data_IF_425053053868
#
_entry.id   IF_425053053868
#
_cell.length_a   1.000
_cell.length_b   1.000
_cell.length_c   1.000
_cell.angle_alpha   90.00
_cell.angle_beta   90.00
_cell.angle_gamma   90.00
#
_symmetry.space_group_name_H-M   'P 1'
#
loop_
_entity.id
_entity.type
_entity.pdbx_description
1 polymer ?
#
# COMPACT_ATOMS: atom_id res chain seq x y z
N UNK A 1 -9.99 -15.71 -27.29
CA UNK A 1 -11.04 -15.13 -26.61
C UNK A 1 -11.05 -14.05 -26.06
N UNK A 2 -11.63 -12.88 -26.88
CA UNK A 2 -11.30 -11.78 -25.85
C UNK A 2 -12.31 -11.97 -24.14
N UNK A 3 -11.64 -11.25 -23.22
CA UNK A 3 -12.18 -11.52 -21.85
C UNK A 3 -13.55 -11.11 -21.98
N UNK A 4 -14.98 -11.47 -21.26
CA UNK A 4 -15.59 -10.69 -20.57
C UNK A 4 -14.77 -9.93 -19.41
N UNK A 5 -14.96 -8.66 -19.14
CA UNK A 5 -14.31 -8.14 -17.95
C UNK A 5 -14.87 -8.10 -17.21
N UNK A 6 -14.95 -9.60 -16.41
CA UNK A 6 -15.58 -9.70 -14.77
C UNK A 6 -14.17 -8.91 -14.13
N UNK A 7 -14.86 -8.29 -13.14
CA UNK A 7 -13.85 -7.57 -12.10
C UNK A 7 -13.99 -8.65 -10.60
N UNK A 8 -12.74 -8.74 -10.12
CA UNK A 8 -12.79 -10.21 -9.00
C UNK A 8 -12.15 -8.95 -8.10
N UNK A 9 -13.03 -9.40 -6.44
CA UNK A 9 -12.61 -8.17 -5.52
C UNK A 9 -12.28 -9.08 -4.31
N UNK A 10 -11.59 -9.98 -4.08
CA UNK A 10 -11.72 -10.73 -2.44
C UNK A 10 -11.31 -9.71 -1.42
N UNK A 11 -12.10 -10.18 -0.40
CA UNK A 11 -11.92 -10.05 0.90
C UNK A 11 -10.97 -11.02 2.02
N UNK A 12 -9.50 -10.82 2.00
CA UNK A 12 -8.40 -11.26 2.36
C UNK A 12 -8.45 -11.39 3.77
N UNK A 13 -8.01 -11.88 4.28
CA UNK A 13 -7.46 -11.83 6.06
C UNK A 13 -6.31 -12.64 5.96
N UNK A 14 -5.22 -12.24 7.02
CA UNK A 14 -3.79 -13.38 7.64
C UNK A 14 -3.36 -13.24 8.54
N UNK A 15 -3.16 -14.24 9.84
CA UNK A 15 -2.94 -14.48 10.80
C UNK A 15 -1.49 -13.78 11.60
N UNK A 16 -1.42 -12.63 11.95
CA UNK A 16 -0.17 -11.58 12.56
C UNK A 16 0.33 -12.57 13.46
N UNK A 17 0.11 -13.79 13.93
CA UNK A 17 1.42 -14.66 14.59
C UNK A 17 1.25 -15.91 14.10
N UNK A 18 1.30 -15.86 12.93
CA UNK A 18 2.11 -16.84 11.92
C UNK A 18 3.87 -15.67 11.20
N UNK A 19 5.05 -16.30 11.49
CA UNK A 19 5.74 -15.72 10.76
C UNK A 19 5.67 -15.15 9.46
N UNK A 20 6.26 -14.25 8.55
CA UNK A 20 6.03 -13.84 6.97
C UNK A 20 5.82 -14.80 6.07
N UNK A 21 7.15 -15.52 6.34
CA UNK A 21 7.11 -16.55 5.15
C UNK A 21 6.54 -17.78 5.32
N UNK A 22 5.36 -17.94 6.62
CA UNK A 22 4.37 -19.00 6.62
C UNK A 22 3.48 -18.03 6.11
N UNK A 23 3.05 -17.15 6.78
CA UNK A 23 1.76 -16.05 6.74
C UNK A 23 1.24 -15.48 5.07
N UNK A 24 2.49 -15.09 4.32
CA UNK A 24 2.17 -15.13 2.97
C UNK A 24 1.91 -16.20 2.13
N UNK A 25 1.73 -17.63 2.52
CA UNK A 25 1.69 -18.75 1.66
C UNK A 25 0.08 -18.91 1.47
N UNK A 26 -0.26 -18.63 0.27
CA UNK A 26 -2.02 -18.75 -0.33
C UNK A 26 -2.44 -19.63 0.49
N UNK A 27 -2.14 -21.04 1.12
CA UNK A 27 -2.83 -21.64 1.96
C UNK A 27 -3.17 -21.20 3.11
N UNK A 28 -2.36 -20.05 3.88
CA UNK A 28 -2.61 -20.01 5.13
C UNK A 28 -3.40 -18.29 4.87
N UNK A 29 -3.87 -17.78 3.98
CA UNK A 29 -4.46 -16.38 4.15
C UNK A 29 -5.99 -16.71 3.78
N UNK A 30 -6.80 -16.33 4.76
CA UNK A 30 -8.12 -16.70 4.66
C UNK A 30 -9.07 -15.80 3.43
N UNK A 31 -9.48 -16.00 2.60
CA UNK A 31 -10.70 -15.64 2.18
C UNK A 31 -11.62 -15.09 2.54
N UNK A 32 -12.28 -14.38 3.08
CA UNK A 32 -13.52 -14.08 3.71
C UNK A 32 -14.91 -13.41 3.11
N UNK A 33 -14.57 -12.95 2.00
CA UNK A 33 -15.74 -12.69 0.92
C UNK A 33 -15.30 -12.21 -0.40
N UNK A 34 -16.32 -12.30 -1.18
CA UNK A 34 -15.74 -12.37 -2.74
C UNK A 34 -16.94 -11.94 -3.53
N UNK A 35 -16.45 -10.84 -4.23
CA UNK A 35 -17.46 -10.02 -5.06
C UNK A 35 -16.61 -10.11 -6.67
N UNK A 36 -17.47 -10.54 -7.18
CA UNK A 36 -17.40 -11.25 -8.78
C UNK A 36 -18.62 -10.10 -9.64
N UNK A 37 -18.10 -9.19 -10.30
CA UNK A 37 -19.05 -8.53 -11.26
C UNK A 37 -18.56 -7.82 -12.12
N UNK A 38 -19.14 -7.19 -13.37
CA UNK A 38 -18.67 -6.27 -14.27
C UNK A 38 -18.46 -5.06 -13.80
N UNK A 39 -19.34 -4.54 -12.29
CA UNK A 39 -19.02 -3.24 -11.88
C UNK A 39 -18.39 -3.53 -10.38
N UNK A 40 -17.82 -2.37 -9.74
CA UNK A 40 -17.51 -2.58 -8.60
C UNK A 40 -17.96 -2.48 -7.67
N UNK A 41 -17.87 -3.09 -7.02
CA UNK A 41 -18.98 -3.15 -5.59
C UNK A 41 -19.33 -2.11 -4.73
N UNK A 42 -20.43 -2.08 -4.35
CA UNK A 42 -20.52 -0.87 -2.79
C UNK A 42 -19.50 -1.76 -2.15
N UNK A 43 -18.71 -0.47 -1.37
CA UNK A 43 -17.76 -0.99 -0.95
C UNK A 43 -18.86 -1.64 0.85
N UNK A 44 -20.10 -0.97 1.01
CA UNK A 44 -20.66 -1.05 2.47
C UNK A 44 -21.43 -2.33 2.30
N UNK A 45 -22.09 -2.62 1.30
CA UNK A 45 -23.03 -3.59 0.21
C UNK A 45 -21.93 -4.90 0.56
N UNK A 46 -20.92 -4.86 0.20
CA UNK A 46 -20.02 -5.85 -0.33
C UNK A 46 -19.31 -6.23 1.42
N UNK A 47 -19.05 -5.23 1.68
CA UNK A 47 -18.55 -5.75 3.72
C UNK A 47 -19.27 -5.74 4.74
N UNK A 48 -20.84 -5.49 4.73
CA UNK A 48 -21.42 -5.83 5.33
C UNK A 48 -21.42 -6.74 6.36
N UNK A 49 -21.97 -7.90 5.57
CA UNK A 49 -21.50 -9.08 6.68
C UNK A 49 -20.09 -9.67 6.81
N UNK A 50 -19.09 -9.94 6.37
CA UNK A 50 -17.97 -9.79 6.90
C UNK A 50 -17.69 -9.08 8.28
N UNK A 51 -17.90 -7.35 8.04
CA UNK A 51 -17.44 -6.81 9.47
C UNK A 51 -18.33 -6.90 10.46
N UNK A 52 -19.73 -7.39 10.21
CA UNK A 52 -20.48 -7.76 11.04
C UNK A 52 -20.32 -8.78 11.87
N UNK A 53 -19.45 -9.96 11.52
CA UNK A 53 -19.36 -11.85 11.61
C UNK A 53 -17.79 -10.95 12.57
N UNK A 54 -17.35 -10.25 11.93
CA UNK A 54 -15.87 -10.17 12.57
C UNK A 54 -15.83 -8.89 14.12
N UNK A 55 -16.99 -7.92 14.29
CA UNK A 55 -17.34 -7.34 15.13
C UNK A 55 -18.11 -8.51 16.14
N UNK A 56 -18.64 -9.53 16.02
CA UNK A 56 -19.22 -10.67 16.26
C UNK A 56 -17.77 -10.81 17.33
N UNK A 57 -16.82 -11.80 16.32
CA UNK A 57 -15.47 -12.53 16.79
C UNK A 57 -14.95 -11.70 18.13
N UNK A 58 -14.53 -10.88 16.95
CA UNK A 58 -13.69 -9.54 18.26
C UNK A 58 -14.55 -9.26 19.85
N UNK A 59 -15.83 -8.99 19.56
CA UNK A 59 -16.40 -8.86 21.03
C UNK A 59 -16.36 -10.19 21.90
N UNK A 60 -16.77 -11.57 21.16
CA UNK A 60 -17.40 -12.53 22.22
C UNK A 60 -15.63 -13.57 22.00
N UNK A 61 -15.06 -13.46 21.13
CA UNK A 61 -14.32 -14.50 20.75
C UNK A 61 -14.97 -15.73 20.30
N UNK A 62 -14.02 -16.83 20.73
CA UNK A 62 -14.79 -18.29 20.06
C UNK A 62 -13.79 -19.24 20.88
N UNK A 63 -14.52 -20.56 20.74
CA UNK A 63 -13.21 -21.94 21.66
C UNK A 63 -13.24 -22.97 20.22
N UNK A 64 -12.29 -23.44 20.12
CA UNK A 64 -11.85 -24.71 19.18
C UNK A 64 -11.21 -25.72 20.39
N UNK A 65 -11.61 -27.07 19.96
CA UNK A 65 -11.02 -28.01 21.39
C UNK A 65 -9.63 -28.54 19.79
N UNK A 66 -8.32 -28.78 20.56
CA UNK A 66 -7.35 -29.37 20.09
C UNK A 66 -6.77 -30.83 20.70
N UNK A 67 -7.22 -31.59 20.55
CA UNK A 67 -6.56 -32.93 21.53
C UNK A 67 -7.24 -32.93 22.58
N UNK A 68 -8.61 -32.52 22.53
CA UNK A 68 -9.75 -33.20 23.52
C UNK A 68 -9.50 -31.70 24.92
N UNK A 69 -8.27 -30.47 24.95
CA UNK A 69 -8.22 -29.63 25.43
C UNK A 69 -9.33 -28.42 24.33
N UNK A 70 -9.89 -27.16 25.29
CA UNK A 70 -10.60 -26.40 24.76
C UNK A 70 -9.55 -25.42 24.78
N UNK A 71 -9.53 -24.20 24.15
CA UNK A 71 -8.69 -23.23 23.90
C UNK A 71 -9.31 -21.98 23.48
N UNK A 72 -9.51 -21.30 24.27
CA UNK A 72 -10.30 -19.83 24.09
C UNK A 72 -9.26 -19.02 22.99
N UNK A 73 -9.56 -18.56 22.00
CA UNK A 73 -9.66 -17.75 20.87
C UNK A 73 -10.04 -16.25 20.64
N UNK A 74 -9.33 -15.12 21.04
CA UNK A 74 -9.78 -13.86 20.88
C UNK A 74 -9.13 -13.25 19.51
N UNK A 75 -9.98 -12.51 18.83
CA UNK A 75 -9.56 -11.99 17.61
C UNK A 75 -9.50 -10.63 17.73
N UNK A 76 -8.33 -9.87 17.46
CA UNK A 76 -7.90 -8.31 17.40
C UNK A 76 -7.45 -7.88 15.87
N UNK A 77 -7.66 -6.95 15.16
CA UNK A 77 -7.76 -6.38 13.77
C UNK A 77 -6.46 -5.46 14.20
N UNK A 78 -5.45 -5.76 13.26
CA UNK A 78 -4.76 -4.73 13.35
C UNK A 78 -4.80 -3.70 12.35
N UNK A 79 -4.67 -4.02 10.83
CA UNK A 79 -4.80 -3.23 9.96
C UNK A 79 -5.50 -3.79 8.97
N UNK A 80 -6.17 -2.82 8.04
CA UNK A 80 -6.12 -3.45 6.51
C UNK A 80 -5.78 -2.42 6.05
N UNK A 81 -4.77 -3.40 4.60
CA UNK A 81 -3.94 -3.30 3.55
C UNK A 81 -5.06 -2.85 2.26
N UNK A 82 -4.69 -2.29 1.20
CA UNK A 82 -5.11 -2.17 -0.40
C UNK A 82 -4.39 -1.51 -1.32
N UNK A 83 -4.31 -1.47 -2.56
CA UNK A 83 -3.87 -0.68 -3.33
C UNK A 83 -4.24 0.80 -2.77
N UNK A 84 -3.93 1.88 -3.47
CA UNK A 84 -4.77 3.47 -3.29
C UNK A 84 -5.87 3.89 -4.22
N UNK A 85 -6.14 2.76 -4.98
CA UNK A 85 -7.61 2.93 -5.88
C UNK A 85 -8.57 1.92 -4.87
N UNK A 86 -8.28 0.70 -4.45
CA UNK A 86 -9.02 0.30 -3.18
C UNK A 86 -9.48 0.70 -1.77
N UNK A 87 -8.03 1.53 -1.40
CA UNK A 87 -8.33 2.63 -0.42
C UNK A 87 -9.44 3.52 -0.28
N UNK A 88 -9.46 4.29 -1.77
CA UNK A 88 -10.43 5.01 -1.78
C UNK A 88 -11.57 4.65 -1.66
N UNK A 89 -11.85 3.50 -2.51
CA UNK A 89 -13.18 2.98 -2.41
C UNK A 89 -13.59 2.82 -1.17
N UNK A 90 -12.88 2.28 -0.46
CA UNK A 90 -12.96 1.15 1.20
C UNK A 90 -13.10 2.20 1.83
N UNK A 91 -12.49 3.17 2.07
CA UNK A 91 -12.85 4.33 2.72
C UNK A 91 -13.70 5.85 2.20
N UNK A 92 -14.10 5.14 1.03
CA UNK A 92 -15.19 6.34 0.75
C UNK A 92 -14.90 7.57 0.22
N UNK A 93 -13.35 7.69 0.10
CA UNK A 93 -12.80 8.95 -0.53
C UNK A 93 -12.82 8.84 -1.97
N UNK A 94 -12.53 10.47 -2.32
CA UNK A 94 -11.53 10.69 -3.68
C UNK A 94 -10.58 10.04 -3.65
N UNK A 95 -10.47 9.21 -5.41
CA UNK A 95 -8.93 8.91 -5.21
C UNK A 95 -7.53 9.54 -5.54
N UNK A 96 -6.89 9.04 -5.16
CA UNK A 96 -5.37 9.72 -5.44
C UNK A 96 -5.00 10.63 -6.41
N UNK A 97 -5.48 10.67 -6.91
CA UNK A 97 -5.25 11.90 -8.59
C UNK A 97 -6.62 13.16 -8.05
N UNK A 98 -6.86 13.34 -7.16
CA UNK A 98 -7.92 14.31 -7.00
C UNK A 98 -7.27 15.55 -5.53
N UNK A 99 -7.65 16.50 -5.89
CA UNK A 99 -7.28 17.80 -4.79
C UNK A 99 -7.45 17.59 -3.52
N UNK A 100 -7.94 16.39 -2.87
CA UNK A 100 -7.55 16.04 -1.35
C UNK A 100 -8.05 14.97 -0.95
N UNK A 101 -6.91 14.10 -1.52
CA UNK A 101 -7.14 12.89 -1.85
C UNK A 101 -6.81 12.07 -0.08
N UNK A 102 -5.88 13.16 0.62
CA UNK A 102 -5.11 12.54 1.93
C UNK A 102 -6.55 12.09 2.58
N UNK A 103 -6.32 11.51 3.58
CA UNK A 103 -7.16 10.57 4.48
C UNK A 103 -6.19 10.48 5.88
N UNK A 104 -4.74 11.37 5.85
CA UNK A 104 -3.90 11.19 6.56
C UNK A 104 -3.88 12.26 7.37
N UNK A 105 -4.00 13.53 6.61
CA UNK A 105 -3.89 15.31 6.62
C UNK A 105 -4.42 15.89 6.26
N UNK A 106 -4.13 17.59 6.19
CA UNK A 106 -5.38 18.48 5.68
C UNK A 106 -4.72 18.35 4.24
N UNK A 107 -4.10 18.26 3.82
CA UNK A 107 -3.28 18.66 2.59
C UNK A 107 -4.14 18.90 1.38
N UNK A 108 -4.28 19.56 0.36
CA UNK A 108 -4.97 19.97 -0.68
C UNK A 108 -3.79 20.13 -2.07
N UNK A 109 -3.99 19.41 -3.00
CA UNK A 109 -3.25 18.98 -4.07
C UNK A 109 -3.73 20.35 -4.85
N UNK A 110 -2.94 20.77 -6.08
CA UNK A 110 -3.53 22.22 -7.29
C UNK A 110 -2.97 21.48 -8.43
N UNK A 111 -3.58 22.20 -9.40
CA UNK A 111 -3.27 21.57 -10.97
C UNK A 111 -2.08 22.11 -11.44
N UNK A 112 -0.56 21.16 -11.58
CA UNK A 112 0.19 22.01 -12.49
C UNK A 112 -0.06 21.96 -13.99
N UNK A 113 -0.48 22.62 -14.84
CA UNK A 113 -0.69 22.97 -16.01
C UNK A 113 0.63 22.86 -16.76
N UNK A 114 1.98 22.64 -16.50
CA UNK A 114 2.88 22.26 -16.72
C UNK A 114 2.74 20.53 -17.00
N UNK A 115 2.75 19.93 -16.09
CA UNK A 115 3.03 18.56 -16.26
C UNK A 115 1.51 17.74 -16.39
N UNK A 116 0.32 18.43 -16.50
CA UNK A 116 -0.78 17.92 -16.61
C UNK A 116 -1.61 16.96 -15.39
N UNK A 117 -1.00 17.21 -14.20
CA UNK A 117 -1.21 16.45 -13.04
C UNK A 117 -1.53 17.39 -11.79
N UNK A 118 -1.96 16.55 -11.08
CA UNK A 118 -2.22 17.02 -9.52
C UNK A 118 -1.37 16.87 -8.44
N UNK A 119 -0.88 17.99 -8.47
CA UNK A 119 0.49 18.07 -7.03
C UNK A 119 0.63 18.34 -5.90
N UNK A 120 1.16 17.91 -5.21
CA UNK A 120 1.08 18.24 -3.53
C UNK A 120 2.17 18.45 -2.63
N UNK A 121 2.42 20.19 -3.00
CA UNK A 121 3.77 20.50 -2.72
C UNK A 121 4.28 20.57 -1.04
N UNK A 122 4.99 20.29 -0.42
CA UNK A 122 5.51 20.13 0.60
C UNK A 122 5.42 21.45 1.38
N UNK A 123 6.08 22.15 0.80
CA UNK A 123 6.03 23.48 1.52
C UNK A 123 5.18 24.72 2.16
N UNK A 124 4.28 24.32 0.63
CA UNK A 124 3.05 25.35 1.19
C UNK A 124 1.60 24.59 1.13
N UNK A 125 1.52 23.46 1.59
CA UNK A 125 0.88 22.41 2.01
C UNK A 125 0.19 22.34 3.50
N UNK A 126 -1.24 21.91 3.89
CA UNK A 126 -1.39 21.99 5.05
C UNK A 126 -1.35 20.33 5.76
N UNK A 127 -0.42 20.52 6.20
CA UNK A 127 0.21 19.03 6.51
C UNK A 127 -0.57 18.48 8.29
N UNK A 128 -0.88 19.46 8.43
CA UNK A 128 -1.58 19.07 10.12
C UNK A 128 -2.51 17.74 10.09
N UNK A 129 -2.37 16.73 10.97
CA UNK A 129 -2.90 15.35 10.74
C UNK A 129 -4.24 15.60 10.66
N UNK A 130 -5.32 14.76 9.89
CA UNK A 130 -6.62 14.83 10.41
C UNK A 130 -7.14 14.16 12.04
N UNK A 131 -7.96 14.75 12.32
CA UNK A 131 -8.63 13.80 13.85
C UNK A 131 -9.72 12.85 13.19
N UNK A 132 -10.04 11.99 13.85
CA UNK A 132 -11.38 11.27 13.89
C UNK A 132 -12.66 12.22 13.47
N UNK A 133 -12.47 13.04 15.03
CA UNK A 133 -13.98 13.80 14.55
C UNK A 133 -14.32 15.05 13.53
N UNK A 134 -12.97 15.06 12.69
CA UNK A 134 -13.48 15.99 11.57
C UNK A 134 -13.43 15.28 10.24
N UNK A 135 -13.08 13.76 10.47
CA UNK A 135 -13.07 13.05 9.30
C UNK A 135 -14.81 12.34 9.19
N UNK A 136 -15.37 11.80 10.38
CA UNK A 136 -16.57 11.27 10.47
C UNK A 136 -17.48 12.73 10.45
N UNK A 137 -17.46 14.12 10.78
CA UNK A 137 -18.28 15.20 10.41
C UNK A 137 -18.08 15.18 9.26
N UNK A 138 -17.40 15.17 8.29
CA UNK A 138 -16.72 15.68 6.77
C UNK A 138 -17.84 14.42 5.89
N UNK A 139 -17.76 13.14 6.61
CA UNK A 139 -17.93 12.28 6.01
C UNK A 139 -20.09 12.02 6.17
N UNK A 140 -20.67 12.37 7.05
CA UNK A 140 -21.62 12.89 7.78
C UNK A 140 -22.21 13.90 6.96
N UNK A 141 -22.06 14.74 6.63
CA UNK A 141 -22.05 16.11 5.74
C UNK A 141 -22.22 15.29 4.72
N UNK A 142 -20.84 14.72 4.00
CA UNK A 142 -20.78 14.40 2.66
C UNK A 142 -21.96 13.54 2.10
N UNK A 143 -22.61 12.81 2.97
CA UNK A 143 -23.70 11.41 2.35
C UNK A 143 -25.02 12.56 3.18
N UNK A 144 -25.49 13.44 3.79
CA UNK A 144 -26.55 14.24 3.52
C UNK A 144 -26.43 15.14 2.22
N UNK A 145 -25.11 15.58 1.62
CA UNK A 145 -25.29 16.32 0.99
C UNK A 145 -25.69 15.26 0.01
N UNK A 146 -25.12 14.61 -0.57
CA UNK A 146 -25.02 13.52 -1.14
C UNK A 146 -26.25 12.49 -1.90
N UNK A 147 -27.62 14.06 -2.57
CA UNK A 147 -29.06 13.45 -2.82
C UNK A 147 -29.14 13.13 -4.27
N UNK A 148 -30.33 12.30 -4.70
CA UNK A 148 -30.32 12.32 -6.09
C UNK A 148 -29.10 11.79 -6.99
N UNK A 149 -28.32 10.68 -6.28
CA UNK A 149 -27.49 9.88 -7.16
C UNK A 149 -26.19 10.94 -7.87
N UNK A 150 -26.48 12.06 -6.98
CA UNK A 150 -25.01 12.87 -7.34
C UNK A 150 -24.48 12.99 -5.91
N UNK A 151 -23.06 12.41 -5.92
CA UNK A 151 -21.91 11.90 -4.74
C UNK A 151 -21.46 13.39 -4.86
N UNK A 152 -21.42 13.88 -3.27
CA UNK A 152 -20.46 14.97 -3.28
C UNK A 152 -19.71 14.59 -2.05
N UNK A 153 -18.17 15.34 -2.14
CA UNK A 153 -17.38 15.00 -1.43
C UNK A 153 -17.08 16.55 -0.57
N UNK A 154 -17.10 16.24 0.67
CA UNK A 154 -16.07 16.99 1.43
C UNK A 154 -15.08 16.83 2.40
N UNK A 155 -14.15 17.97 1.52
CA UNK A 155 -12.27 17.77 1.82
C UNK A 155 -12.26 16.02 1.46
N UNK A 156 -12.31 15.67 0.33
CA UNK A 156 -12.28 14.19 -0.22
C UNK A 156 -12.95 13.17 0.39
N UNK A 157 -13.67 13.61 1.24
CA UNK A 157 -14.56 12.26 1.71
C UNK A 157 -16.24 12.90 1.37
N UNK A 158 -16.82 10.83 0.78
CA UNK A 158 -17.48 10.61 0.03
C UNK A 158 -18.75 10.47 0.72
N UNK A 159 -18.61 9.81 1.96
CA UNK A 159 -19.91 9.43 2.83
C UNK A 159 -19.20 8.48 4.07
N UNK A 160 -20.38 7.89 4.64
CA UNK A 160 -19.73 6.87 5.62
C UNK A 160 -19.30 5.55 5.35
N UNK A 161 -18.14 4.93 5.49
CA UNK A 161 -17.69 3.98 5.47
C UNK A 161 -18.07 2.50 6.09
N UNK A 162 -18.94 1.48 5.75
CA UNK A 162 -18.83 0.42 6.70
C UNK A 162 -17.22 0.31 8.14
N UNK A 163 -16.53 0.16 7.36
CA UNK A 163 -15.26 -0.47 8.43
C UNK A 163 -14.83 1.02 9.62
N UNK A 164 -15.52 2.03 9.39
CA UNK A 164 -15.36 2.94 10.62
C UNK A 164 -16.49 2.50 11.57
N UNK A 165 -17.05 1.82 11.31
CA UNK A 165 -17.77 0.79 13.20
C UNK A 165 -17.48 -0.13 14.07
N UNK A 166 -16.05 -0.30 13.55
CA UNK A 166 -15.27 -0.70 14.35
C UNK A 166 -14.77 0.65 15.76
N UNK A 167 -15.73 0.69 16.31
CA UNK A 167 -15.69 1.42 17.48
C UNK A 167 -15.01 0.68 18.77
N UNK A 168 -14.76 -0.62 19.22
CA UNK A 168 -13.87 -0.97 19.88
C UNK A 168 -12.46 -1.19 19.88
N UNK A 169 -12.12 -0.09 18.94
CA UNK A 169 -10.78 -0.92 18.50
C UNK A 169 -9.49 0.19 18.90
N UNK A 170 -9.68 1.41 19.75
CA UNK A 170 -8.65 2.14 19.79
C UNK A 170 -8.48 2.72 18.66
N UNK A 171 -9.13 2.70 17.84
CA UNK A 171 -8.73 2.48 16.26
C UNK A 171 -8.85 3.69 15.60
N UNK A 172 -9.48 5.18 16.26
CA UNK A 172 -10.09 6.23 15.82
C UNK A 172 -8.93 6.92 15.08
N UNK A 173 -7.58 6.71 14.93
CA UNK A 173 -6.72 6.90 13.91
C UNK A 173 -6.02 5.50 12.99
N UNK A 174 -6.74 4.38 13.23
CA UNK A 174 -6.04 3.56 12.50
C UNK A 174 -6.77 2.82 11.31
N UNK A 175 -8.54 3.00 11.07
CA UNK A 175 -8.61 3.12 9.99
C UNK A 175 -8.08 3.73 8.67
N UNK A 176 -6.80 3.59 8.62
CA UNK A 176 -6.00 4.13 7.39
C UNK A 176 -5.78 3.09 6.94
N UNK A 177 -6.42 2.89 5.58
CA UNK A 177 -5.64 1.47 4.68
C UNK A 177 -4.28 1.87 4.50
N UNK A 178 -3.51 1.07 5.19
CA UNK A 178 -1.95 1.37 5.37
C UNK A 178 -1.90 1.57 3.80
N UNK A 179 -0.69 2.89 3.49
CA UNK A 179 0.08 2.82 2.32
C UNK A 179 0.50 1.50 2.13
N UNK A 180 0.40 0.42 1.27
CA UNK A 180 1.07 -0.20 0.53
C UNK A 180 1.96 -0.14 0.29
N UNK A 181 3.26 -1.18 0.66
CA UNK A 181 5.05 -0.97 0.49
C UNK A 181 5.26 -0.91 -0.17
N UNK A 182 4.64 -1.58 -1.45
CA UNK A 182 4.57 -1.58 -2.78
C UNK A 182 4.67 -0.20 -3.23
N UNK A 183 4.24 1.02 -3.04
CA UNK A 183 4.04 2.21 -3.37
C UNK A 183 5.52 2.62 -3.21
N UNK A 184 6.27 2.19 -2.11
CA UNK A 184 7.37 2.57 -1.86
C UNK A 184 8.65 2.72 -2.61
N UNK A 185 8.32 1.17 -3.26
CA UNK A 185 9.12 0.96 -4.55
C UNK A 185 9.03 1.98 -5.84
N UNK A 186 7.57 1.44 -6.10
CA UNK A 186 6.94 2.29 -7.28
C UNK A 186 7.19 3.71 -7.96
N UNK A 187 7.79 4.26 -7.31
CA UNK A 187 8.11 5.60 -6.32
C UNK A 187 9.36 5.82 -7.71
N UNK A 188 9.74 5.31 -7.52
CA UNK A 188 11.64 5.27 -7.43
C UNK A 188 12.14 4.97 -9.10
N UNK A 189 11.18 3.91 -9.69
CA UNK A 189 11.41 3.35 -10.84
C UNK A 189 11.25 4.28 -12.10
N UNK A 190 10.35 5.51 -11.88
CA UNK A 190 10.38 7.29 -12.59
C UNK A 190 11.49 7.88 -12.38
N UNK A 191 12.08 7.64 -11.25
CA UNK A 191 13.02 8.82 -10.64
C UNK A 191 14.63 8.21 -11.41
N UNK A 192 14.50 6.79 -11.13
CA UNK A 192 16.05 6.14 -11.69
C UNK A 192 16.08 6.06 -13.38
N UNK A 193 15.05 6.02 -13.73
CA UNK A 193 15.09 6.24 -15.39
C UNK A 193 14.98 7.49 -16.17
N UNK A 194 14.78 8.81 -14.82
CA UNK A 194 14.86 9.90 -15.01
C UNK A 194 15.99 10.52 -15.08
N UNK A 195 17.20 9.57 -14.00
CA UNK A 195 18.18 10.32 -13.64
C UNK A 195 19.36 9.27 -14.43
N UNK A 196 19.13 8.12 -15.17
CA UNK A 196 19.93 7.57 -15.94
C UNK A 196 20.28 8.29 -17.08
N UNK A 197 19.62 9.37 -17.90
CA UNK A 197 19.17 10.56 -18.84
C UNK A 197 20.43 10.98 -18.85
N UNK A 198 20.98 11.30 -17.48
CA UNK A 198 21.79 11.98 -16.76
C UNK A 198 23.33 11.37 -17.03
N UNK A 199 23.31 10.34 -17.24
CA UNK A 199 24.53 9.23 -16.63
C UNK A 199 24.93 8.93 -18.17
N UNK A 200 26.26 8.57 -18.40
CA UNK A 200 26.48 8.30 -19.45
C UNK A 200 26.16 6.90 -19.92
N UNK A 201 25.95 6.47 -21.02
CA UNK A 201 25.69 5.25 -21.34
C UNK A 201 26.90 3.94 -20.96
N UNK A 202 27.90 4.35 -21.16
CA UNK A 202 29.09 3.12 -20.58
C UNK A 202 29.28 2.92 -19.19
N UNK A 203 28.84 4.17 -17.99
CA UNK A 203 28.18 4.33 -16.88
C UNK A 203 26.86 3.33 -16.75
N UNK A 204 25.74 3.21 -17.78
CA UNK A 204 25.06 2.78 -17.30
C UNK A 204 25.04 1.35 -17.69
N UNK A 205 26.01 0.57 -18.49
CA UNK A 205 26.70 -0.44 -19.05
C UNK A 205 27.24 -0.84 -17.30
N UNK A 206 27.92 -0.14 -17.31
CA UNK A 206 28.50 -1.19 -15.90
C UNK A 206 28.26 -1.06 -14.46
N UNK A 207 26.62 -0.15 -14.76
CA UNK A 207 25.61 -0.38 -13.33
C UNK A 207 25.69 -1.74 -13.79
N UNK A 208 24.57 -2.10 -15.39
CA UNK A 208 24.28 -3.19 -15.13
C UNK A 208 24.63 -4.47 -14.99
N UNK A 209 26.12 -4.90 -15.72
CA UNK A 209 27.38 -5.76 -15.31
C UNK A 209 27.40 -5.99 -13.82
N UNK A 210 27.24 -4.55 -13.38
CA UNK A 210 27.27 -4.91 -11.73
C UNK A 210 26.56 -5.57 -11.02
N UNK A 211 25.05 -5.18 -11.32
CA UNK A 211 23.85 -5.69 -11.10
C UNK A 211 23.84 -7.06 -11.24
N UNK A 212 24.20 -7.67 -12.41
CA UNK A 212 24.08 -8.68 -13.08
C UNK A 212 24.98 -10.11 -12.19
N UNK A 213 26.25 -9.45 -11.93
CA UNK A 213 27.44 -9.98 -11.36
C UNK A 213 27.10 -9.86 -9.50
N UNK A 214 25.89 -9.63 -9.10
CA UNK A 214 25.51 -9.43 -7.82
C UNK A 214 25.94 -10.66 -6.63
N UNK A 215 26.51 -11.05 -6.06
CA UNK A 215 26.80 -12.12 -5.04
C UNK A 215 25.55 -11.69 -4.21
N UNK A 216 24.61 -11.99 -3.97
CA UNK A 216 23.59 -12.08 -2.56
C UNK A 216 23.06 -13.42 -2.39
N UNK A 217 22.96 -13.87 -1.06
CA UNK A 217 22.82 -14.41 0.03
C UNK A 217 21.17 -15.21 -0.75
N UNK A 218 21.18 -16.46 -1.30
CA UNK A 218 20.41 -17.14 -1.84
C UNK A 218 18.58 -16.45 -1.53
N UNK A 219 18.39 -16.18 -0.24
CA UNK A 219 17.28 -15.40 0.20
C UNK A 219 16.56 -14.07 -0.59
N UNK A 220 18.04 -13.43 -0.69
CA UNK A 220 18.04 -12.49 -1.26
C UNK A 220 18.16 -11.85 -2.78
N UNK A 221 18.68 -13.45 -3.66
CA UNK A 221 19.03 -13.50 -4.63
C UNK A 221 17.95 -12.83 -5.77
N UNK A 222 17.60 -12.06 -6.32
CA UNK A 222 16.80 -11.32 -7.51
C UNK A 222 17.84 -11.18 -8.61
N UNK A 223 17.18 -11.99 -9.58
CA UNK A 223 18.08 -11.34 -11.00
C UNK A 223 17.38 -9.68 -11.35
N UNK A 224 17.84 -8.92 -11.98
CA UNK A 224 17.77 -7.65 -12.53
C UNK A 224 17.95 -8.06 -13.77
N UNK A 225 16.57 -8.56 -14.54
CA UNK A 225 16.20 -8.79 -15.95
C UNK A 225 16.40 -7.72 -16.78
N UNK A 226 16.09 -6.58 -16.74
CA UNK A 226 15.84 -5.10 -17.05
C UNK A 226 16.45 -4.28 -17.18
N UNK A 227 17.71 -3.50 -17.54
CA UNK A 227 18.17 -3.09 -17.56
C UNK A 227 18.18 -1.43 -16.56
N UNK A 228 18.57 -0.87 -15.92
CA UNK A 228 18.76 0.26 -14.76
C UNK A 228 17.70 1.42 -15.83
N UNK A 229 18.09 1.62 -17.08
CA UNK A 229 17.41 2.53 -18.07
C UNK A 229 15.88 2.10 -18.35
N UNK A 230 15.38 0.90 -18.18
CA UNK A 230 14.48 0.27 -18.40
C UNK A 230 13.67 0.10 -17.17
N UNK A 231 14.29 0.53 -15.64
CA UNK A 231 13.66 0.64 -14.59
C UNK A 231 11.88 0.44 -14.32
N UNK A 232 11.52 1.06 -14.86
CA UNK A 232 10.12 1.26 -15.03
C UNK A 232 9.53 -0.26 -15.40
N UNK A 233 10.46 -0.98 -15.66
CA UNK A 233 9.81 -2.49 -15.69
C UNK A 233 10.01 -3.46 -14.62
N UNK A 234 11.05 -2.86 -13.82
CA UNK A 234 11.32 -3.60 -12.59
C UNK A 234 10.06 -4.03 -11.60
N UNK A 235 10.55 -5.21 -11.34
CA UNK A 235 9.29 -5.70 -10.31
C UNK A 235 9.77 -5.33 -8.95
N UNK A 236 8.11 -5.35 -8.25
CA UNK A 236 8.38 -4.25 -7.37
C UNK A 236 9.27 -5.13 -5.61
N UNK A 237 9.82 -6.34 -6.07
CA UNK A 237 11.18 -6.64 -5.42
C UNK A 237 12.25 -6.51 -5.92
N UNK A 238 12.44 -6.29 -7.15
CA UNK A 238 13.94 -5.13 -7.54
C UNK A 238 13.89 -4.34 -7.21
N UNK A 239 12.95 -3.29 -7.45
CA UNK A 239 13.19 -1.86 -6.47
C UNK A 239 13.56 -1.46 -5.02
N UNK A 240 12.67 -2.83 -4.67
CA UNK A 240 12.86 -3.60 -2.72
C UNK A 240 14.39 -3.74 -2.89
N UNK A 241 14.59 -4.81 -3.17
CA UNK A 241 16.56 -4.88 -3.37
C UNK A 241 17.48 -3.69 -3.79
N UNK A 242 17.34 -2.98 -4.41
CA UNK A 242 17.97 -1.62 -4.55
C UNK A 242 17.57 -0.68 -3.93
N UNK A 243 16.25 -0.26 -3.31
CA UNK A 243 15.99 1.05 -1.93
C UNK A 243 16.98 0.08 -0.68
N UNK A 244 16.70 -1.28 -0.59
CA UNK A 244 17.00 -1.34 0.75
C UNK A 244 18.72 -2.02 0.79
N UNK A 245 19.25 -2.17 -0.02
CA UNK A 245 20.51 -2.68 -0.12
C UNK A 245 21.80 -2.68 -1.12
N UNK A 246 21.53 -2.44 -2.04
CA UNK A 246 22.33 -2.43 -3.51
C UNK A 246 22.10 -0.65 -3.96
N UNK A 247 21.24 -0.11 -3.75
CA UNK A 247 21.30 1.02 -4.49
C UNK A 247 22.30 1.94 -4.06
N UNK A 248 22.37 2.30 -3.16
CA UNK A 248 23.09 3.23 -2.36
C UNK A 248 24.81 2.88 -3.12
N UNK A 249 25.43 2.13 -2.82
CA UNK A 249 27.18 2.35 -3.67
C UNK A 249 26.80 2.41 -4.88
N UNK A 250 25.63 2.02 -5.69
CA UNK A 250 25.19 2.11 -7.51
C UNK A 250 24.89 3.19 -7.32
N UNK A 251 24.12 4.55 -6.81
CA UNK A 251 24.17 5.81 -7.15
C UNK A 251 25.24 6.72 -6.30
N UNK A 252 26.30 6.26 -5.46
CA UNK A 252 26.67 7.03 -5.14
C UNK A 252 28.47 7.45 -6.55
N UNK A 253 28.50 5.79 -6.56
CA UNK A 253 29.71 6.04 -7.85
C UNK A 253 29.44 6.07 -9.56
N UNK A 254 28.21 6.12 -9.70
CA UNK A 254 27.93 6.56 -10.99
C UNK A 254 26.84 7.66 -11.45
N UNK A 255 26.64 8.44 -10.06
CA UNK A 255 25.54 9.47 -10.39
C UNK A 255 25.76 10.30 -10.07
N UNK A 256 25.70 11.94 -10.82
CA UNK A 256 25.92 13.26 -10.15
C UNK A 256 25.52 13.32 -8.16
N UNK A 257 26.90 13.78 -7.70
CA UNK A 257 26.79 13.59 -6.27
C UNK A 257 25.14 14.30 -5.63
N UNK A 258 24.53 15.30 -6.22
CA UNK A 258 23.63 15.68 -5.73
C UNK A 258 22.15 14.37 -5.80
N UNK A 259 21.93 14.06 -6.95
CA UNK A 259 21.10 12.85 -6.66
C UNK A 259 21.47 11.95 -5.80
N UNK A 260 22.88 11.42 -6.17
CA UNK A 260 23.25 10.60 -5.14
C UNK A 260 22.88 11.05 -3.30
N UNK A 261 23.21 11.61 -2.68
CA UNK A 261 23.43 12.16 -1.58
C UNK A 261 21.21 12.24 -1.61
N UNK A 262 20.34 12.97 -2.43
CA UNK A 262 19.00 13.16 -1.91
C UNK A 262 18.86 11.37 -2.02
N UNK A 263 19.04 10.68 -3.04
CA UNK A 263 18.48 9.38 -2.59
C UNK A 263 19.30 8.38 -1.27
N UNK A 264 20.19 8.73 -0.94
CA UNK A 264 20.93 8.21 0.27
C UNK A 264 20.24 8.81 1.71
N UNK A 265 19.56 10.05 1.57
CA UNK A 265 18.27 10.26 2.61
C UNK A 265 16.97 9.45 2.47
N UNK A 266 16.32 9.22 0.87
CA UNK A 266 15.53 8.56 1.12
C UNK A 266 15.45 6.90 1.30
N UNK A 267 16.64 6.52 1.08
CA UNK A 267 17.18 5.08 1.09
C UNK A 267 17.25 4.61 2.60
N UNK A 268 18.19 5.63 3.53
CA UNK A 268 18.63 5.80 4.61
C UNK A 268 17.30 5.72 5.82
N UNK A 269 15.74 6.67 5.36
CA UNK A 269 14.84 6.87 6.17
C UNK A 269 13.86 5.81 5.52
N UNK A 270 14.06 4.66 4.57
CA UNK A 270 13.25 3.85 4.07
C UNK A 270 13.92 2.70 5.01
N UNK A 271 14.82 2.64 5.02
CA UNK A 271 15.58 1.12 6.15
C UNK A 271 15.58 1.29 7.16
N UNK A 272 15.57 2.50 7.87
CA UNK A 272 14.81 2.80 8.91
C UNK A 272 13.70 2.56 9.87
N UNK A 273 12.74 2.66 8.65
CA UNK A 273 11.35 2.54 8.89
C UNK A 273 11.15 1.01 8.11
N UNK A 274 11.81 0.32 7.75
CA UNK A 274 11.62 -0.85 7.46
C UNK A 274 11.06 -2.02 8.24
N UNK A 275 13.04 -1.71 9.47
CA UNK A 275 12.88 -2.58 10.64
C UNK A 275 13.35 -2.00 11.58
N UNK A 276 12.39 -0.89 12.39
CA UNK A 276 13.18 0.00 13.32
C UNK A 276 13.41 -0.63 14.61
N UNK A 277 14.31 0.03 15.24
CA UNK A 277 14.50 -0.58 15.92
C UNK A 277 13.97 -0.09 17.60
N UNK A 278 13.92 1.41 17.39
CA UNK A 278 13.39 2.07 18.45
C UNK A 278 12.61 2.80 18.29
N UNK A 279 11.70 4.01 18.86
CA UNK A 279 11.17 4.68 18.50
C UNK A 279 12.16 6.16 17.85
N UNK A 280 13.23 6.41 18.68
CA UNK A 280 14.21 7.32 18.07
C UNK A 280 14.59 7.24 16.74
N UNK A 281 14.81 5.74 15.93
CA UNK A 281 15.09 5.60 15.04
C UNK A 281 13.90 6.16 14.06
N UNK A 282 12.13 5.56 14.22
CA UNK A 282 11.45 6.10 13.51
C UNK A 282 11.67 7.92 13.80
N UNK A 283 11.95 8.74 14.84
CA UNK A 283 11.79 9.96 14.73
C UNK A 283 12.87 10.97 13.71
N UNK A 284 14.12 10.10 13.65
CA UNK A 284 15.06 10.10 12.67
C UNK A 284 14.63 9.88 11.34
N UNK A 285 14.14 8.66 10.91
CA UNK A 285 13.57 8.55 9.87
C UNK A 285 12.57 9.46 9.43
N UNK A 286 11.51 10.27 10.53
CA UNK A 286 10.50 11.08 10.09
C UNK A 286 11.23 12.45 9.26
N UNK A 287 12.02 12.74 9.95
CA UNK A 287 13.10 13.87 9.97
C UNK A 287 14.07 13.71 8.46
N UNK A 288 14.41 12.79 8.46
CA UNK A 288 14.92 12.28 7.22
C UNK A 288 14.10 12.65 5.67
N UNK A 289 12.81 12.12 6.51
CA UNK A 289 11.80 11.99 5.39
C UNK A 289 11.23 13.21 4.80
N UNK A 290 11.26 13.95 6.15
CA UNK A 290 10.49 15.34 5.63
C UNK A 290 11.88 16.42 5.13
N UNK A 291 12.74 16.00 5.33
CA UNK A 291 13.70 17.01 4.37
C UNK A 291 13.86 17.00 3.01
N UNK A 292 13.97 14.82 3.12
CA UNK A 292 13.81 14.52 1.54
C UNK A 292 12.58 15.41 0.64
N UNK A 293 11.46 15.21 1.26
CA UNK A 293 10.25 15.74 0.51
C UNK A 293 10.73 17.48 0.61
N UNK A 294 10.92 17.84 1.62
CA UNK A 294 11.33 19.41 1.32
C UNK A 294 12.15 19.92 0.34
N UNK A 295 13.46 19.09 0.08
CA UNK A 295 13.92 19.14 -0.98
C UNK A 295 14.00 18.94 -2.34
N UNK A 296 12.90 17.81 -2.40
CA UNK A 296 12.95 17.33 -3.57
C UNK A 296 12.48 17.49 -5.24
N UNK A 297 11.71 18.97 -4.71
CA UNK A 297 11.28 19.61 -5.92
C UNK A 297 12.86 20.73 -6.69
N UNK A 298 13.78 20.68 -6.00
CA UNK A 298 15.28 21.84 -5.96
C UNK A 298 15.98 20.83 -6.97
N UNK A 299 15.95 19.43 -5.98
CA UNK A 299 16.67 18.06 -6.56
C UNK A 299 16.19 17.65 -8.15
N UNK A 300 14.93 17.62 -8.57
CA UNK A 300 14.37 16.52 -9.47
C UNK A 300 13.35 17.69 -10.25
N UNK A 301 12.70 18.27 -10.44
CA UNK A 301 11.57 19.36 -10.40
C UNK A 301 9.96 19.28 -9.74
N UNK A 302 9.40 19.79 -9.95
CA UNK A 302 8.00 19.83 -9.44
C UNK A 302 6.86 18.68 -9.79
N UNK A 303 7.28 18.36 -10.53
CA UNK A 303 6.68 16.98 -11.28
C UNK A 303 6.61 15.75 -10.14
N UNK A 304 7.70 15.59 -9.23
CA UNK A 304 7.98 14.69 -8.32
C UNK A 304 6.88 14.68 -6.78
N UNK A 305 6.18 15.79 -6.99
CA UNK A 305 5.29 15.91 -6.17
C UNK A 305 4.14 15.42 -6.30
N UNK A 306 3.72 14.04 -7.12
CA UNK A 306 2.69 13.42 -6.43
C UNK A 306 2.16 12.98 -5.46
N UNK A 307 0.48 12.05 -5.20
CA UNK A 307 0.32 12.20 -4.04
C UNK A 307 0.95 11.03 -3.58
N UNK A 308 1.34 10.33 -4.76
CA UNK A 308 2.56 8.83 -3.95
C UNK A 308 3.95 9.63 -3.00
N UNK A 309 4.13 10.40 -3.40
CA UNK A 309 5.64 11.11 -2.81
C UNK A 309 5.20 11.89 -1.51
N UNK A 310 3.95 12.23 -1.47
CA UNK A 310 3.36 13.16 -0.46
C UNK A 310 2.76 12.12 0.57
N UNK A 311 2.83 10.63 0.62
CA UNK A 311 1.99 9.85 0.89
C UNK A 311 3.31 9.14 1.91
N UNK A 312 4.59 9.48 1.43
CA UNK A 312 6.22 9.22 2.62
C UNK A 312 5.95 9.91 3.58
N UNK A 313 5.74 11.04 3.60
CA UNK A 313 5.49 11.70 5.24
C UNK A 313 4.49 10.97 6.34
N UNK A 314 4.00 10.15 6.00
CA UNK A 314 2.60 9.46 6.50
C UNK A 314 3.48 8.11 7.29
N UNK A 315 4.72 7.64 6.41
CA UNK A 315 5.51 6.28 7.08
C UNK A 315 5.98 6.16 8.60
N UNK A 316 6.51 7.24 8.97
CA UNK A 316 6.73 7.12 10.23
C UNK A 316 5.53 7.11 11.35
N UNK A 317 4.71 7.97 10.57
CA UNK A 317 3.09 7.66 11.73
C UNK A 317 2.54 5.74 11.52
N UNK A 318 2.77 5.84 10.68
CA UNK A 318 1.89 4.17 9.78
C UNK A 318 2.73 3.31 10.72
N UNK A 319 4.38 3.29 10.97
CA UNK A 319 4.89 2.12 11.35
C UNK A 319 4.88 2.33 12.62
N UNK A 320 4.88 3.48 13.66
CA UNK A 320 4.48 3.62 15.02
C UNK A 320 3.42 3.49 15.54
N UNK A 321 2.31 2.91 14.69
CA UNK A 321 0.93 2.71 14.64
C UNK A 321 1.16 1.09 14.66
N UNK A 322 1.62 0.38 13.24
CA UNK A 322 1.49 -1.14 12.98
C UNK A 322 2.66 -1.50 13.06
N UNK A 323 4.19 -1.29 13.34
CA UNK A 323 5.57 -1.68 12.97
C UNK A 323 6.13 -1.81 11.57
N UNK A 324 7.54 -2.32 11.66
CA UNK A 324 7.89 -1.96 10.40
C UNK A 324 7.35 -2.26 9.17
N UNK A 325 8.10 -1.47 7.95
CA UNK A 325 7.13 -1.54 6.72
C UNK A 325 7.70 -2.80 6.35
N UNK A 326 8.26 -3.36 6.72
CA UNK A 326 8.45 -5.26 6.37
C UNK A 326 6.98 -6.23 6.76
N UNK A 327 5.90 -5.74 7.70
CA UNK A 327 5.17 -6.40 8.37
C UNK A 327 3.45 -6.06 7.40
N UNK A 328 4.07 -4.47 6.84
CA UNK A 328 2.95 -4.07 6.50
C UNK A 328 2.35 -4.40 4.75
N UNK A 329 3.28 -5.07 4.11
CA UNK A 329 2.91 -5.74 2.61
C UNK A 329 1.90 -6.69 2.23
N UNK A 330 0.91 -5.83 1.09
CA UNK A 330 0.11 -6.76 0.85
C UNK A 330 0.56 -7.80 -0.12
N UNK A 331 1.48 -8.03 -0.68
CA UNK A 331 2.61 -9.28 -1.82
C UNK A 331 1.87 -10.39 -1.73
N UNK A 332 2.02 -11.03 -0.11
CA UNK A 332 0.99 -12.48 -0.23
C UNK A 332 -0.41 -12.27 -0.26
N UNK A 333 -1.41 -11.22 -0.29
CA UNK A 333 -2.76 -10.86 -1.22
C UNK A 333 -2.56 -11.13 -2.45
N UNK A 334 -1.86 -10.44 -3.19
CA UNK A 334 -1.59 -10.12 -4.79
C UNK A 334 -1.41 -11.70 -5.28
N UNK A 335 -0.32 -12.22 -4.59
CA UNK A 335 -0.35 -13.70 -4.99
C UNK A 335 -1.13 -14.54 -4.90
N UNK A 336 -1.95 -14.45 -3.68
CA UNK A 336 -3.39 -15.20 -3.71
C UNK A 336 -4.27 -14.90 -4.70
N UNK A 337 -4.63 -13.61 -4.80
CA UNK A 337 -5.69 -13.29 -6.16
C UNK A 337 -5.32 -13.37 -7.15
N UNK A 338 -3.64 -13.89 -7.62
CA UNK A 338 -3.36 -14.51 -9.19
C UNK A 338 -3.28 -16.19 -8.88
N UNK A 339 -3.48 -16.35 -7.71
CA UNK A 339 -3.76 -18.01 -7.17
C UNK A 339 -5.23 -18.76 -7.43
N UNK A 340 -6.37 -17.82 -7.06
CA UNK A 340 -6.70 -17.92 -7.30
C UNK A 340 -7.77 -17.78 -8.39
N UNK A 341 -7.18 -17.06 -9.30
CA UNK A 341 -7.68 -16.56 -10.72
C UNK A 341 -7.18 -17.68 -11.74
N UNK A 342 -6.12 -18.51 -11.25
CA UNK A 342 -5.74 -19.62 -12.23
C UNK A 342 -6.80 -20.70 -11.74
N UNK A 343 -7.12 -20.50 -10.39
CA UNK A 343 -8.47 -22.05 -9.74
C UNK A 343 -9.94 -22.00 -10.94
N UNK A 344 -9.99 -21.17 -11.49
CA UNK A 344 -11.47 -20.61 -12.29
C UNK A 344 -11.04 -21.15 -13.91
N UNK A 345 -11.82 -22.27 -14.43
CA UNK A 345 -11.27 -22.58 -16.07
C UNK A 345 -12.03 -21.33 -17.33
N UNK A 346 -13.04 -20.59 -16.32
CA UNK A 346 -13.07 -19.32 -17.92
C UNK A 346 -13.63 -18.37 -17.31
N UNK A 347 -14.70 -17.61 -17.64
CA UNK A 347 -15.06 -15.80 -16.97
C UNK A 347 -16.57 -16.12 -16.76
N UNK A 348 -17.18 -17.34 -16.79
CA UNK A 348 -18.47 -17.88 -16.38
C UNK A 348 -18.98 -17.95 -15.11
N UNK A 349 -19.45 -17.24 -14.16
CA UNK A 349 -19.58 -17.82 -13.22
C UNK A 349 -18.52 -18.01 -12.00
N UNK A 350 -17.66 -16.82 -12.46
CA UNK A 350 -15.97 -16.97 -11.63
C UNK A 350 -16.39 -17.25 -10.23
N UNK A 351 -17.20 -16.55 -9.44
CA UNK A 351 -17.64 -16.24 -7.79
C UNK A 351 -18.18 -18.13 -7.37
N UNK A 352 -18.91 -18.85 -7.93
CA UNK A 352 -19.02 -20.39 -7.60
C UNK A 352 -17.65 -21.32 -8.12
N UNK A 353 -17.38 -20.64 -9.03
CA UNK A 353 -15.94 -21.76 -9.50
C UNK A 353 -14.89 -21.59 -8.54
N UNK A 354 -14.67 -20.30 -8.14
CA UNK A 354 -13.57 -20.33 -6.85
C UNK A 354 -14.63 -20.65 -5.41
N UNK A 355 -15.30 -20.88 -5.41
CA UNK A 355 -16.01 -21.16 -3.77
C UNK A 355 -16.64 -22.32 -3.71
N UNK A 356 -16.78 -23.35 -4.84
CA UNK A 356 -16.71 -24.67 -4.82
C UNK A 356 -14.72 -25.37 -4.87
N UNK A 357 -14.31 -24.80 -5.73
CA UNK A 357 -12.71 -25.13 -5.10
C UNK A 357 -11.92 -24.75 -3.97
N UNK A 358 -12.66 -23.57 -2.67
CA UNK A 358 -12.24 -23.45 -1.69
C UNK A 358 -13.19 -24.46 -0.77
N UNK A 359 -14.39 -25.18 -1.01
CA UNK A 359 -15.46 -25.57 -0.13
C UNK A 359 -14.21 -27.08 -0.32
N UNK A 360 -13.88 -27.42 -1.89
CA UNK A 360 -12.97 -28.78 -1.85
C UNK A 360 -11.42 -28.59 -0.80
N UNK A 361 -11.03 -27.89 -1.18
CA UNK A 361 -9.75 -27.55 -0.36
C UNK A 361 -9.67 -27.70 1.19
N UNK A 362 -10.97 -27.32 1.66
CA UNK A 362 -11.74 -27.54 3.36
C UNK A 362 -11.84 -28.69 4.00
N UNK A 363 -12.31 -29.72 3.03
CA UNK A 363 -12.73 -30.72 3.22
C UNK A 363 -11.65 -31.63 3.02
N UNK A 364 -10.79 -31.80 2.43
CA UNK A 364 -9.91 -32.55 2.20
C UNK A 364 -8.43 -31.98 3.51
#
# INVERSE_FOLDING_TARGET
VKSSKQSLWPCFASLVELPPPVRDYQKNIILMSLWTSKKKPDANVFLEKTIAELKHLINRGTSIFINGYQYQITLQTQYFVSDLPAKALFSKTINFNGYSASTECCSKGEWSALYSVVVYPFTRNNLTPRTHAEYLDAAKEAQKKSLHGKTVSIRGIKGLSTLLEFRSLNILLKLRLIICTSYVWDIFHHLIKRWCRRVDKSALHAIDVSLDQLLLPHNLSIPFLESIEHSEQWKAKNSRLFVLNVGVPVVTLHFPRLLASHYILYSLSVIMLHAPRSNDEINLAEDIMNYYCKTSTMVHDPSVELFSLHTHIHLAQQVRRHGGLDHTSAFGFESCIRFIQKKAHDSKDLGSQISYWIDLQSTA
#
